data_IF_425722089544
#
_entry.id   IF_425722089544
#
_cell.length_a   1.000
_cell.length_b   1.000
_cell.length_c   1.000
_cell.angle_alpha   90.00
_cell.angle_beta   90.00
_cell.angle_gamma   90.00
#
_symmetry.space_group_name_H-M   'P 1'
#
loop_
_entity.id
_entity.type
_entity.pdbx_description
1 polymer ?
#
# COMPACT_ATOMS: atom_id res chain seq x y z
N UNK A 1 -10.69 -19.13 -32.69
CA UNK A 1 -11.35 -18.91 -33.58
C UNK A 1 -12.14 -20.01 -34.77
N UNK A 2 -12.75 -19.80 -34.50
CA UNK A 2 -13.89 -21.41 -35.49
C UNK A 2 -13.73 -20.61 -36.34
N UNK A 3 -13.65 -21.17 -37.84
CA UNK A 3 -14.22 -21.01 -39.14
C UNK A 3 -15.45 -22.26 -39.61
N UNK A 4 -17.06 -21.17 -39.24
CA UNK A 4 -17.94 -22.36 -39.80
C UNK A 4 -17.83 -22.06 -41.69
N UNK A 5 -18.15 -23.21 -42.47
CA UNK A 5 -18.61 -23.06 -43.64
C UNK A 5 -19.93 -23.16 -44.16
N UNK A 6 -20.93 -23.11 -44.67
CA UNK A 6 -22.05 -23.21 -45.05
C UNK A 6 -22.49 -22.56 -46.50
N UNK A 7 -22.71 -23.94 -47.22
CA UNK A 7 -23.05 -23.29 -48.68
C UNK A 7 -24.47 -24.57 -49.27
N UNK A 8 -24.54 -24.05 -50.62
CA UNK A 8 -25.81 -24.58 -51.33
C UNK A 8 -24.93 -25.46 -51.57
N UNK A 9 -25.29 -27.00 -51.59
CA UNK A 9 -24.00 -28.30 -52.11
C UNK A 9 -23.77 -28.92 -50.78
N UNK A 10 -23.27 -28.36 -50.03
CA UNK A 10 -23.40 -29.12 -48.29
C UNK A 10 -24.36 -29.77 -47.80
N UNK A 11 -24.26 -31.16 -47.47
CA UNK A 11 -25.34 -31.76 -46.63
C UNK A 11 -25.72 -31.42 -44.74
N UNK A 12 -23.77 -30.88 -44.10
CA UNK A 12 -23.73 -29.99 -43.18
C UNK A 12 -22.58 -28.97 -43.33
N UNK A 13 -22.71 -28.01 -42.24
CA UNK A 13 -22.13 -27.18 -41.76
C UNK A 13 -20.45 -27.51 -41.71
N UNK A 14 -19.26 -27.39 -41.91
CA UNK A 14 -18.14 -27.39 -41.18
C UNK A 14 -17.90 -26.26 -40.66
N UNK A 15 -16.79 -27.04 -39.47
CA UNK A 15 -16.09 -25.98 -38.77
C UNK A 15 -15.05 -26.61 -38.44
N UNK A 16 -14.07 -25.46 -38.87
CA UNK A 16 -12.62 -25.73 -38.33
C UNK A 16 -11.73 -24.46 -37.75
N UNK A 17 -11.47 -24.88 -36.86
CA UNK A 17 -10.40 -24.05 -35.43
C UNK A 17 -9.01 -23.89 -36.65
N UNK A 18 -9.26 -22.58 -36.87
CA UNK A 18 -8.17 -22.07 -37.38
C UNK A 18 -7.19 -20.98 -36.73
N UNK A 19 -7.77 -20.92 -35.22
CA UNK A 19 -6.49 -20.23 -34.56
C UNK A 19 -7.15 -19.80 -33.25
N UNK A 20 -6.21 -19.98 -32.13
CA UNK A 20 -6.22 -20.14 -30.75
C UNK A 20 -5.74 -19.01 -30.29
N UNK A 21 -6.42 -17.96 -29.66
CA UNK A 21 -5.77 -17.32 -28.98
C UNK A 21 -5.47 -17.46 -27.29
N UNK A 22 -4.32 -17.22 -26.96
CA UNK A 22 -3.65 -17.29 -25.61
C UNK A 22 -3.53 -15.83 -25.12
N UNK A 23 -3.37 -15.17 -23.96
CA UNK A 23 -2.88 -14.86 -22.91
C UNK A 23 -1.53 -15.24 -22.96
N UNK A 24 -0.27 -14.37 -23.31
CA UNK A 24 0.77 -15.07 -22.87
C UNK A 24 1.06 -15.20 -21.16
N UNK A 25 0.43 -14.96 -20.44
CA UNK A 25 0.61 -14.82 -19.34
C UNK A 25 -1.14 -14.61 -18.51
N UNK A 26 -1.01 -15.39 -17.08
CA UNK A 26 -1.43 -15.00 -15.74
C UNK A 26 -1.22 -14.59 -14.73
N UNK A 27 -1.75 -13.83 -13.99
CA UNK A 27 -1.05 -13.00 -12.66
C UNK A 27 -1.91 -13.70 -11.38
N UNK A 28 -1.54 -14.08 -10.45
CA UNK A 28 -2.19 -14.66 -9.47
C UNK A 28 -2.01 -13.18 -8.69
N UNK A 29 -2.47 -12.15 -8.03
CA UNK A 29 -2.40 -11.53 -6.66
C UNK A 29 -3.39 -11.70 -5.44
N UNK A 30 -3.18 -11.35 -4.04
CA UNK A 30 -4.19 -11.44 -3.29
C UNK A 30 -4.66 -9.79 -2.47
N UNK A 31 -5.54 -9.43 -2.47
CA UNK A 31 -5.97 -8.10 -1.88
C UNK A 31 -4.92 -7.91 -0.25
N UNK A 32 -4.18 -7.10 -0.12
CA UNK A 32 -3.94 -6.72 0.96
C UNK A 32 -4.43 -5.25 1.73
N UNK A 33 -5.11 -5.82 2.96
CA UNK A 33 -5.07 -4.22 4.11
C UNK A 33 -4.04 -3.68 4.60
N UNK A 34 -3.56 -2.60 4.10
CA UNK A 34 -2.52 -2.09 4.66
C UNK A 34 -2.82 -0.92 5.54
N UNK A 35 -2.07 -0.50 6.69
CA UNK A 35 -2.11 0.59 7.15
C UNK A 35 -0.63 1.69 6.58
N UNK A 36 -0.87 3.06 6.86
CA UNK A 36 -0.06 4.19 6.56
C UNK A 36 1.04 4.25 7.53
N UNK A 37 1.87 3.75 7.60
CA UNK A 37 3.15 3.81 8.39
C UNK A 37 4.33 4.70 6.87
N UNK A 38 4.98 4.98 7.98
CA UNK A 38 6.12 6.09 7.19
C UNK A 38 7.06 5.58 6.42
N UNK A 39 7.80 4.13 6.83
CA UNK A 39 8.35 3.61 6.43
C UNK A 39 8.28 1.93 5.87
N UNK A 40 8.74 0.95 5.00
CA UNK A 40 8.83 -0.12 4.51
C UNK A 40 7.45 -0.81 5.24
N UNK A 41 6.81 -0.32 4.52
CA UNK A 41 4.71 -1.25 4.93
C UNK A 41 5.14 -2.45 3.72
N UNK A 42 5.77 -3.32 4.19
CA UNK A 42 6.08 -4.80 3.37
C UNK A 42 3.96 -5.62 2.90
N UNK A 43 4.25 -5.55 1.93
CA UNK A 43 3.15 -5.86 1.18
C UNK A 43 2.60 -7.29 1.61
N UNK A 44 1.99 -8.34 2.51
CA UNK A 44 1.61 -9.50 3.26
C UNK A 44 1.39 -10.63 2.31
N UNK A 45 1.47 -10.48 0.99
CA UNK A 45 1.21 -11.28 0.06
C UNK A 45 1.68 -11.32 -1.63
N UNK A 46 2.45 -12.64 -2.09
CA UNK A 46 3.31 -12.29 -3.35
C UNK A 46 1.90 -12.09 -4.12
N UNK A 47 2.89 -12.24 -5.91
CA UNK A 47 2.46 -11.50 -6.60
C UNK A 47 3.13 -12.98 -7.70
N UNK A 48 2.45 -13.34 -8.12
CA UNK A 48 3.21 -14.49 -9.08
C UNK A 48 2.48 -14.76 -10.51
N UNK A 49 3.47 -14.76 -11.19
CA UNK A 49 2.86 -14.56 -12.89
C UNK A 49 3.40 -15.79 -13.66
N UNK A 50 2.49 -16.21 -14.22
CA UNK A 50 2.82 -17.53 -15.32
C UNK A 50 2.64 -16.91 -16.38
N UNK A 51 3.59 -18.13 -17.48
CA UNK A 51 3.24 -18.13 -18.85
C UNK A 51 2.37 -19.16 -18.92
N UNK A 52 1.39 -19.06 -20.27
CA UNK A 52 0.61 -20.04 -20.31
C UNK A 52 1.29 -21.26 -21.22
N UNK A 53 2.28 -20.66 -22.40
CA UNK A 53 3.15 -22.79 -22.92
C UNK A 53 4.50 -21.37 -22.68
N UNK A 54 5.00 -22.70 -23.01
CA UNK A 54 6.74 -22.66 -22.46
C UNK A 54 7.15 -21.80 -24.19
N UNK A 55 8.25 -21.21 -23.69
CA UNK A 55 8.63 -19.69 -24.22
C UNK A 55 8.32 -18.80 -25.34
N UNK A 56 7.01 -18.80 -24.62
CA UNK A 56 6.46 -17.29 -24.77
C UNK A 56 7.20 -15.86 -24.72
N UNK A 57 7.25 -16.59 -23.20
CA UNK A 57 8.34 -15.21 -23.00
C UNK A 57 10.07 -14.75 -23.26
N UNK A 58 9.73 -13.81 -24.56
CA UNK A 58 11.01 -14.07 -25.13
C UNK A 58 12.22 -12.82 -24.77
N UNK A 59 13.42 -13.78 -24.64
CA UNK A 59 14.09 -12.79 -24.08
C UNK A 59 14.28 -11.19 -24.64
N UNK A 60 14.45 -10.55 -23.13
CA UNK A 60 14.16 -9.02 -23.15
C UNK A 60 12.25 -8.52 -23.30
N UNK A 61 11.74 -9.66 -22.83
CA UNK A 61 10.66 -8.94 -22.43
C UNK A 61 10.46 -8.50 -20.90
N UNK A 62 9.75 -7.52 -21.37
CA UNK A 62 9.86 -6.84 -19.59
C UNK A 62 8.04 -6.81 -19.22
N UNK A 63 8.45 -7.28 -17.45
CA UNK A 63 7.30 -7.27 -16.71
C UNK A 63 7.28 -5.90 -15.81
N UNK A 64 6.25 -5.09 -16.00
CA UNK A 64 6.59 -3.72 -14.73
C UNK A 64 4.96 -3.85 -14.50
N UNK A 65 5.40 -3.83 -13.01
CA UNK A 65 4.06 -3.56 -12.07
C UNK A 65 4.09 -2.07 -11.34
N UNK A 66 2.34 -1.80 -11.61
CA UNK A 66 2.29 -0.44 -10.82
C UNK A 66 1.29 -0.72 -10.09
N UNK A 67 0.98 0.44 -9.43
CA UNK A 67 -0.24 0.35 -8.19
C UNK A 67 -0.98 1.80 -8.31
N UNK A 68 -1.70 2.10 -8.79
CA UNK A 68 -2.79 3.53 -9.03
C UNK A 68 -2.48 4.06 -8.16
N UNK A 69 -2.56 5.03 -8.28
CA UNK A 69 -1.42 7.00 -7.64
C UNK A 69 -0.22 6.44 -6.72
N UNK A 70 0.66 4.60 -6.94
CA UNK A 70 2.04 4.92 -5.88
C UNK A 70 2.59 5.17 -7.44
N UNK A 71 3.94 6.21 -7.22
CA UNK A 71 5.16 6.43 -8.16
C UNK A 71 6.47 5.05 -7.74
N UNK A 72 6.96 5.12 -9.07
CA UNK A 72 7.78 3.80 -9.29
C UNK A 72 9.13 4.11 -7.55
N UNK A 73 8.97 5.48 -7.55
CA UNK A 73 9.55 5.75 -6.29
C UNK A 73 9.00 5.36 -4.64
N UNK A 74 8.08 4.61 -5.32
CA UNK A 74 7.09 4.63 -4.12
C UNK A 74 7.36 2.78 -3.39
N UNK A 75 7.89 2.36 -4.35
CA UNK A 75 8.65 0.89 -4.65
C UNK A 75 10.28 0.83 -3.94
N UNK A 76 10.26 0.43 -2.84
CA UNK A 76 11.41 0.10 -2.48
C UNK A 76 11.95 -0.94 -3.11
N UNK A 77 13.19 -0.91 -3.22
CA UNK A 77 14.19 -1.94 -4.56
C UNK A 77 14.22 -3.25 -3.60
N UNK A 78 13.78 -3.62 -2.58
CA UNK A 78 14.15 -5.03 -1.59
C UNK A 78 13.16 -5.98 -2.46
N UNK A 79 12.58 -6.23 -3.12
CA UNK A 79 11.90 -7.26 -3.80
C UNK A 79 12.61 -8.32 -4.54
N UNK A 80 12.28 -9.75 -3.88
CA UNK A 80 12.57 -10.83 -4.54
C UNK A 80 11.78 -11.56 -5.48
N UNK A 81 13.13 -11.54 -6.66
CA UNK A 81 12.22 -12.43 -7.65
C UNK A 81 12.49 -13.58 -7.72
N UNK A 82 11.90 -14.88 -7.83
CA UNK A 82 11.99 -16.06 -7.51
C UNK A 82 11.55 -16.95 -9.13
N UNK A 83 12.46 -17.73 -9.40
CA UNK A 83 11.66 -18.41 -11.15
C UNK A 83 11.46 -19.64 -10.37
N UNK A 84 10.52 -20.38 -11.20
CA UNK A 84 10.27 -22.20 -10.72
C UNK A 84 11.62 -23.02 -11.12
N UNK A 85 11.93 -23.74 -10.58
CA UNK A 85 13.18 -24.37 -10.47
C UNK A 85 12.85 -25.63 -12.06
N UNK A 86 12.00 -25.95 -13.10
CA UNK A 86 11.42 -26.55 -14.05
C UNK A 86 11.51 -26.00 -14.93
N UNK A 87 11.19 -24.50 -15.35
CA UNK A 87 10.92 -23.90 -16.66
C UNK A 87 12.27 -23.77 -17.34
N UNK A 88 13.76 -23.74 -16.65
CA UNK A 88 14.89 -23.07 -17.16
C UNK A 88 14.92 -21.15 -17.67
N UNK A 89 13.69 -20.94 -17.58
CA UNK A 89 13.96 -19.67 -17.12
C UNK A 89 14.78 -18.80 -16.26
N UNK A 90 15.33 -17.99 -17.05
CA UNK A 90 16.48 -16.97 -15.96
C UNK A 90 15.26 -15.45 -15.85
N UNK A 91 15.55 -14.19 -15.13
CA UNK A 91 14.95 -13.22 -14.60
C UNK A 91 16.04 -12.30 -14.20
N UNK A 92 15.62 -10.96 -14.41
CA UNK A 92 16.64 -9.73 -13.93
C UNK A 92 15.93 -8.75 -13.52
N UNK A 93 16.15 -8.63 -12.40
CA UNK A 93 15.66 -7.34 -11.85
C UNK A 93 15.87 -5.85 -12.66
N UNK A 94 14.39 -4.99 -12.75
CA UNK A 94 14.68 -3.93 -13.64
C UNK A 94 14.86 -2.61 -12.33
N UNK A 95 16.22 -1.74 -12.42
CA UNK A 95 16.19 -0.87 -11.72
C UNK A 95 15.01 0.25 -11.09
N UNK A 96 15.23 0.46 -10.23
CA UNK A 96 13.69 1.39 -9.44
C UNK A 96 12.37 1.23 -10.09
N UNK A 97 12.02 -0.28 -10.55
CA UNK A 97 10.56 -0.41 -10.76
C UNK A 97 10.31 -1.67 -10.17
N UNK A 98 8.70 -1.94 -9.81
CA UNK A 98 8.25 -3.61 -9.51
C UNK A 98 8.51 -4.22 -11.02
N UNK A 99 9.34 -5.08 -10.80
CA UNK A 99 9.34 -5.57 -12.17
C UNK A 99 10.53 -6.59 -12.74
N UNK A 100 10.40 -7.00 -13.29
CA UNK A 100 11.36 -8.15 -14.16
C UNK A 100 11.58 -8.14 -15.39
N UNK A 101 13.29 -8.40 -16.21
CA UNK A 101 13.04 -8.43 -17.45
C UNK A 101 13.62 -10.06 -17.60
N UNK A 102 12.99 -10.80 -18.65
CA UNK A 102 13.48 -11.84 -18.96
C UNK A 102 14.97 -12.03 -20.07
N UNK A 103 15.86 -12.40 -19.22
CA UNK A 103 17.23 -12.99 -19.24
C UNK A 103 17.45 -14.21 -20.61
N UNK A 104 16.65 -15.16 -20.08
CA UNK A 104 16.58 -15.95 -20.84
C UNK A 104 15.56 -17.13 -20.67
N UNK A 105 14.57 -17.25 -22.12
CA UNK A 105 13.26 -17.99 -22.18
C UNK A 105 13.21 -18.93 -21.55
N UNK A 106 11.81 -19.94 -21.48
CA UNK A 106 11.82 -21.04 -20.57
C UNK A 106 12.06 -21.93 -21.37
N UNK A 107 12.37 -23.22 -21.45
CA UNK A 107 13.03 -24.03 -22.66
C UNK A 107 12.54 -25.69 -22.05
N UNK A 108 11.85 -25.93 -20.90
CA UNK A 108 11.79 -27.44 -20.04
C UNK A 108 10.08 -27.40 -20.06
N UNK A 109 9.72 -26.23 -19.81
CA UNK A 109 8.30 -25.99 -19.09
C UNK A 109 7.73 -24.44 -19.29
N UNK A 110 6.78 -24.38 -19.14
CA UNK A 110 5.98 -23.13 -18.90
C UNK A 110 6.58 -22.89 -17.77
N UNK A 111 6.50 -21.21 -17.55
CA UNK A 111 7.47 -21.08 -16.39
C UNK A 111 6.41 -20.05 -15.83
N UNK A 112 7.07 -19.77 -14.55
CA UNK A 112 6.44 -19.28 -13.13
C UNK A 112 7.65 -17.86 -12.72
N UNK A 113 6.97 -16.84 -12.39
CA UNK A 113 8.43 -16.04 -12.00
C UNK A 113 7.03 -15.56 -10.21
N UNK A 114 7.95 -15.63 -9.37
CA UNK A 114 7.20 -14.83 -7.94
C UNK A 114 7.74 -14.06 -7.14
N UNK A 115 7.28 -12.92 -6.91
CA UNK A 115 7.69 -11.55 -6.53
C UNK A 115 7.29 -11.41 -4.94
N UNK A 116 7.84 -11.27 -4.13
CA UNK A 116 8.21 -11.59 -2.96
C UNK A 116 8.70 -9.95 -2.35
N UNK A 117 8.57 -10.15 -0.77
CA UNK A 117 9.08 -9.17 0.04
C UNK A 117 8.91 -7.45 -0.91
N UNK A 118 7.84 -7.12 -0.93
CA UNK A 118 7.62 -6.03 -1.87
C UNK A 118 6.97 -4.99 -0.85
N UNK A 119 8.41 -3.95 -0.58
CA UNK A 119 7.64 -3.06 0.79
C UNK A 119 7.37 -1.17 -0.23
N UNK A 120 6.67 -0.71 0.26
CA UNK A 120 5.99 0.25 0.09
C UNK A 120 6.15 1.39 0.81
N UNK A 121 6.42 3.00 0.17
CA UNK A 121 6.73 3.87 1.19
C UNK A 121 4.58 4.53 0.80
N UNK A 122 3.91 4.62 1.75
CA UNK A 122 2.83 5.38 1.16
C UNK A 122 2.59 6.68 2.28
N UNK A 123 2.38 7.57 1.56
CA UNK A 123 2.31 9.08 1.73
C UNK A 123 0.73 9.11 3.19
N UNK A 124 1.15 9.57 3.88
CA UNK A 124 -0.34 10.26 4.56
C UNK A 124 -1.48 10.93 3.84
N UNK A 125 -0.79 11.30 2.46
CA UNK A 125 -1.82 11.83 1.16
C UNK A 125 -2.38 10.99 0.06
N UNK A 126 -2.31 9.48 0.56
CA UNK A 126 -3.33 8.74 0.16
C UNK A 126 -4.11 8.22 0.99
N UNK A 127 -5.34 8.76 -0.09
CA UNK A 127 -6.97 8.12 0.57
C UNK A 127 -7.19 6.75 0.87
N UNK A 128 -7.90 6.68 2.16
CA UNK A 128 -8.18 5.05 2.45
C UNK A 128 -9.05 5.30 0.89
N UNK A 129 -8.89 3.56 0.65
CA UNK A 129 -9.86 2.65 -0.22
C UNK A 129 -8.72 1.58 -0.99
N UNK A 130 -9.22 1.18 -2.43
CA UNK A 130 -8.76 0.38 -3.28
C UNK A 130 -8.05 0.94 -3.83
N UNK A 131 -6.86 0.47 -4.14
CA UNK A 131 -6.01 0.81 -5.25
C UNK A 131 -5.56 -0.54 -5.85
N UNK A 132 -5.70 -0.25 -7.35
CA UNK A 132 -5.38 -1.45 -8.48
C UNK A 132 -4.23 -1.86 -8.45
N UNK A 133 -3.64 -3.24 -9.22
CA UNK A 133 -2.34 -3.86 -9.58
C UNK A 133 -2.52 -3.73 -11.08
N UNK A 134 -1.45 -2.77 -11.56
CA UNK A 134 -1.48 -2.40 -12.98
C UNK A 134 -0.08 -3.39 -13.52
N UNK A 135 -0.19 -4.05 -14.85
CA UNK A 135 0.81 -4.19 -15.45
C UNK A 135 1.06 -4.01 -16.97
N UNK A 136 2.31 -3.28 -17.30
CA UNK A 136 2.62 -2.94 -18.33
C UNK A 136 3.83 -4.65 -18.40
N UNK A 137 3.83 -4.88 -20.03
CA UNK A 137 4.52 -5.22 -20.39
C UNK A 137 5.21 -5.11 -21.72
N UNK A 138 6.62 -5.30 -22.42
CA UNK A 138 7.48 -4.87 -23.57
C UNK A 138 8.19 -5.62 -23.70
N UNK A 139 8.41 -5.85 -25.31
CA UNK A 139 9.67 -6.26 -26.08
C UNK A 139 9.73 -7.09 -26.40
N UNK A 140 8.51 -7.94 -26.16
CA UNK A 140 8.17 -9.53 -26.80
C UNK A 140 6.65 -9.33 -27.98
N UNK A 141 7.30 -10.22 -29.04
CA UNK A 141 6.25 -10.32 -30.60
C UNK A 141 4.52 -10.68 -29.69
N UNK A 142 4.98 -11.59 -28.42
CA UNK A 142 3.40 -12.35 -27.55
C UNK A 142 3.36 -11.07 -26.98
N UNK A 143 3.94 -9.84 -26.70
CA UNK A 143 3.35 -8.76 -25.31
C UNK A 143 3.26 -7.83 -26.81
N UNK A 144 2.94 -7.71 -27.93
CA UNK A 144 2.55 -6.84 -28.61
C UNK A 144 0.96 -5.82 -28.08
N UNK A 145 1.43 -4.79 -27.98
CA UNK A 145 0.65 -3.88 -27.12
C UNK A 145 -0.38 -3.39 -28.16
N UNK A 146 -1.59 -3.54 -27.92
CA UNK A 146 -2.77 -3.83 -28.86
C UNK A 146 -2.26 -2.93 -29.97
N UNK A 147 -2.74 -3.22 -31.00
CA UNK A 147 -2.56 -2.28 -32.30
C UNK A 147 -3.72 -1.46 -32.19
N UNK A 148 -3.26 -0.62 -31.67
CA UNK A 148 -3.94 0.83 -32.18
C UNK A 148 -3.73 1.01 -34.19
N UNK A 149 -4.64 0.24 -34.38
CA UNK A 149 -4.31 0.87 -35.64
C UNK A 149 -4.54 1.98 -36.11
N UNK A 150 -3.10 2.28 -36.49
CA UNK A 150 -3.02 3.57 -37.30
C UNK A 150 -3.22 4.64 -36.97
N UNK A 151 -3.68 5.90 -36.51
CA UNK A 151 -4.19 6.98 -36.49
C UNK A 151 -2.88 7.96 -36.01
N UNK A 152 -1.69 7.74 -37.53
CA UNK A 152 -0.81 9.44 -37.25
C UNK A 152 -2.11 10.20 -37.88
N UNK A 153 -2.07 11.41 -36.94
CA UNK A 153 -2.61 12.33 -37.45
C UNK A 153 -2.79 13.42 -38.12
N UNK A 154 -1.81 12.85 -39.54
CA UNK A 154 -1.73 12.81 -40.89
C UNK A 154 -2.46 11.81 -42.00
N UNK A 155 -3.05 10.56 -41.28
CA UNK A 155 -3.75 10.00 -42.47
C UNK A 155 -4.97 9.00 -41.60
N UNK A 156 -6.27 10.06 -41.94
CA UNK A 156 -7.51 9.79 -40.85
C UNK A 156 -8.23 8.74 -41.95
N UNK A 157 -7.47 7.98 -42.80
CA UNK A 157 -8.31 7.16 -43.53
C UNK A 157 -8.36 5.82 -43.51
N UNK A 158 -8.93 5.43 -42.20
CA UNK A 158 -9.82 4.44 -42.47
C UNK A 158 -10.37 3.70 -43.60
N UNK A 159 -10.16 3.33 -44.53
CA UNK A 159 -10.56 3.26 -45.90
C UNK A 159 -9.73 3.67 -47.18
N UNK A 160 -9.01 4.34 -47.02
CA UNK A 160 -7.88 4.48 -48.52
C UNK A 160 -7.29 3.46 -48.75
N UNK A 161 -7.61 3.56 -50.30
CA UNK A 161 -7.00 2.27 -50.77
C UNK A 161 -5.44 2.70 -50.55
N UNK A 162 -5.38 0.67 -49.99
CA UNK A 162 -4.11 -0.13 -49.51
C UNK A 162 -3.91 0.22 -48.25
N UNK A 163 -4.35 -0.39 -47.05
CA UNK A 163 -3.75 -0.53 -45.90
C UNK A 163 -3.03 -1.56 -46.23
N UNK A 164 -1.29 -1.45 -46.34
CA UNK A 164 -0.29 -2.02 -46.59
C UNK A 164 -0.08 -3.58 -45.75
N UNK A 165 -1.39 -4.32 -45.39
CA UNK A 165 -1.25 -5.94 -44.61
C UNK A 165 0.46 -6.07 -44.70
N UNK A 166 0.98 -5.64 -43.64
CA UNK A 166 2.19 -6.59 -43.18
C UNK A 166 3.61 -5.64 -42.68
N UNK A 167 3.29 -4.61 -43.17
CA UNK A 167 4.31 -3.71 -42.27
C UNK A 167 3.95 -2.62 -41.24
N UNK A 168 4.18 -3.36 -40.05
CA UNK A 168 3.57 -2.49 -38.41
C UNK A 168 5.23 -1.69 -38.44
N UNK A 169 5.55 -0.56 -38.90
CA UNK A 169 6.65 0.14 -38.68
C UNK A 169 6.49 0.48 -36.88
N UNK A 170 7.88 0.61 -36.41
CA UNK A 170 7.72 1.37 -35.24
C UNK A 170 7.46 2.68 -34.99
N UNK A 171 7.09 3.33 -36.15
CA UNK A 171 6.52 4.89 -36.03
C UNK A 171 4.81 4.45 -35.75
N UNK A 172 4.31 3.22 -35.51
CA UNK A 172 2.95 3.08 -34.44
C UNK A 172 2.82 2.72 -33.11
N UNK A 173 4.22 2.30 -32.86
CA UNK A 173 3.83 1.98 -31.00
C UNK A 173 4.42 3.65 -30.59
N UNK A 174 2.84 4.06 -30.05
CA UNK A 174 3.18 5.22 -28.69
C UNK A 174 3.61 4.61 -27.74
N UNK A 175 5.09 4.34 -27.48
CA UNK A 175 5.76 4.48 -26.18
C UNK A 175 5.20 5.36 -24.97
N UNK A 176 4.79 6.19 -25.46
CA UNK A 176 4.39 7.38 -24.38
C UNK A 176 2.83 6.89 -24.05
N UNK A 177 1.67 6.00 -24.34
CA UNK A 177 1.16 5.69 -23.92
C UNK A 177 0.56 4.36 -22.49
N UNK A 178 0.61 4.94 -21.72
CA UNK A 178 0.51 4.05 -20.46
C UNK A 178 -0.55 3.13 -20.64
N UNK A 179 0.08 1.75 -21.43
CA UNK A 179 -0.78 0.88 -21.09
C UNK A 179 -0.57 -0.32 -20.50
N UNK A 180 -0.63 0.14 -19.37
CA UNK A 180 -0.59 -0.58 -17.58
C UNK A 180 -2.28 -0.85 -17.92
N UNK A 181 -2.65 -2.44 -18.26
CA UNK A 181 -3.99 -2.59 -17.33
C UNK A 181 -3.75 -3.24 -15.92
N UNK A 182 -5.35 -3.10 -15.38
CA UNK A 182 -5.31 -4.16 -14.07
C UNK A 182 -5.57 -5.64 -14.10
N UNK A 183 -4.63 -6.04 -13.51
CA UNK A 183 -4.44 -7.35 -12.84
C UNK A 183 -4.53 -7.48 -12.14
N UNK A 184 -5.09 -7.28 -11.09
CA UNK A 184 -5.91 -7.46 -9.87
C UNK A 184 -6.14 -5.63 -9.06
N UNK A 185 -8.07 -6.07 -9.17
CA UNK A 185 -8.51 -4.93 -8.21
C UNK A 185 -8.45 -5.10 -7.22
N UNK A 186 -8.14 -3.91 -6.71
CA UNK A 186 -7.92 -4.00 -4.90
C UNK A 186 -6.75 -4.63 -4.81
N UNK A 187 -5.87 -4.38 -5.28
CA UNK A 187 -4.44 -5.23 -4.71
C UNK A 187 -4.05 -4.72 -3.37
N UNK A 188 -4.07 -3.49 -3.29
CA UNK A 188 -3.67 -2.79 -1.84
C UNK A 188 -4.82 -1.94 -1.07
N UNK A 189 -5.52 -2.35 -0.27
CA UNK A 189 -6.54 -1.75 0.37
C UNK A 189 -6.06 -0.72 1.41
N UNK A 190 -5.77 0.68 1.80
CA UNK A 190 -5.91 1.33 2.65
C UNK A 190 -6.64 1.68 3.91
N UNK A 191 -6.76 0.68 4.88
CA UNK A 191 -7.50 1.11 6.20
C UNK A 191 -7.60 2.25 6.82
N UNK A 192 -6.74 3.29 6.84
CA UNK A 192 -6.09 4.11 7.64
C UNK A 192 -6.51 5.62 6.76
N UNK A 193 -7.07 6.61 7.41
CA UNK A 193 -7.49 7.73 6.66
C UNK A 193 -6.49 8.54 6.39
N UNK A 194 -6.12 9.21 5.28
CA UNK A 194 -5.57 10.10 4.90
C UNK A 194 -5.43 11.07 5.38
N UNK A 195 -4.24 12.00 5.41
CA UNK A 195 -4.22 13.64 6.00
C UNK A 195 -5.81 14.65 5.69
N UNK A 196 -6.75 14.29 4.81
CA UNK A 196 -7.70 15.48 4.86
C UNK A 196 -8.50 14.87 5.52
N UNK A 197 -8.58 13.96 6.11
CA UNK A 197 -9.84 13.80 7.04
C UNK A 197 -9.62 14.08 8.72
N UNK A 198 -8.33 14.24 8.76
CA UNK A 198 -7.33 14.80 10.12
C UNK A 198 -7.32 16.33 10.00
N UNK A 199 -9.10 16.82 10.53
CA UNK A 199 -8.76 18.39 11.19
C UNK A 199 -7.55 18.43 12.08
N UNK A 200 -6.71 19.51 11.84
CA UNK A 200 -5.25 19.35 12.83
C UNK A 200 -5.21 19.80 13.98
N UNK A 201 -6.19 20.80 14.59
CA UNK A 201 -6.37 21.28 15.83
C UNK A 201 -6.51 19.99 16.34
N UNK A 202 -6.12 20.55 17.58
CA UNK A 202 -6.82 19.81 19.39
C UNK A 202 -6.93 20.97 19.80
N UNK A 203 -8.21 20.82 19.55
CA UNK A 203 -9.44 22.18 20.31
C UNK A 203 -9.84 21.93 21.69
N UNK A 204 -9.86 20.69 22.17
CA UNK A 204 -10.46 20.15 23.40
C UNK A 204 -9.71 20.21 24.45
N UNK A 205 -9.73 21.04 25.49
CA UNK A 205 -8.89 20.85 26.98
C UNK A 205 -8.90 19.29 27.53
N UNK A 206 -8.21 18.29 27.91
CA UNK A 206 -8.34 17.30 28.32
C UNK A 206 -7.39 17.03 29.41
N UNK A 207 -8.83 16.63 30.65
CA UNK A 207 -8.29 17.30 31.99
C UNK A 207 -8.74 15.24 32.37
N UNK A 208 -7.12 15.01 32.78
CA UNK A 208 -7.53 13.38 33.52
C UNK A 208 -6.74 13.53 35.17
N UNK A 209 -8.54 13.14 36.25
CA UNK A 209 -7.67 12.62 37.23
C UNK A 209 -7.18 11.49 37.66
N UNK A 210 -6.04 11.27 38.25
CA UNK A 210 -5.23 9.88 38.11
C UNK A 210 -5.85 9.22 39.23
N UNK A 211 -6.18 8.04 38.94
CA UNK A 211 -6.79 7.39 40.13
C UNK A 211 -8.24 6.81 39.66
N UNK A 212 -8.95 7.65 38.74
CA UNK A 212 -10.46 8.02 38.67
C UNK A 212 -10.81 7.50 36.91
N UNK A 213 -11.68 6.32 37.39
CA UNK A 213 -12.05 5.50 35.54
C UNK A 213 -13.00 6.89 34.74
N UNK A 214 -12.75 7.79 34.72
CA UNK A 214 -12.75 8.70 33.69
C UNK A 214 -11.81 9.85 33.21
N UNK A 215 -12.30 10.79 32.33
CA UNK A 215 -11.59 11.42 31.79
C UNK A 215 -12.57 12.86 31.57
N UNK A 216 -12.30 14.04 31.80
CA UNK A 216 -12.86 14.83 30.96
C UNK A 216 -12.43 15.54 29.76
N UNK A 217 -13.16 15.45 28.39
CA UNK A 217 -12.55 15.95 27.28
C UNK A 217 -13.37 17.54 27.05
N UNK A 218 -13.07 18.12 27.32
CA UNK A 218 -14.22 19.72 26.82
C UNK A 218 -14.53 19.49 28.43
N UNK A 219 -16.37 19.61 27.94
CA UNK A 219 -16.98 19.31 28.92
C UNK A 219 -17.81 18.25 29.26
N UNK A 220 -17.46 17.25 28.58
CA UNK A 220 -17.49 15.95 28.19
C UNK A 220 -16.70 14.83 29.55
N UNK A 221 -17.54 14.13 29.94
CA UNK A 221 -16.61 13.10 31.31
C UNK A 221 -17.01 12.24 30.32
N UNK A 222 -15.73 11.45 30.22
CA UNK A 222 -15.55 10.01 29.19
C UNK A 222 -15.10 8.67 29.84
N UNK A 223 -16.17 7.72 29.94
CA UNK A 223 -15.11 6.78 30.56
C UNK A 223 -13.80 5.89 30.44
N UNK A 224 -13.21 5.75 31.16
CA UNK A 224 -11.47 4.64 31.03
C UNK A 224 -11.89 3.36 31.84
N UNK A 225 -11.84 2.67 31.01
CA UNK A 225 -11.47 0.93 31.07
C UNK A 225 -10.54 0.66 32.21
N UNK A 226 -8.89 1.76 32.15
CA UNK A 226 -7.95 1.54 32.98
C UNK A 226 -7.60 2.87 33.68
N UNK A 227 -7.93 3.45 34.78
CA UNK A 227 -7.35 4.37 34.72
C UNK A 227 -5.73 4.74 35.19
N UNK A 228 -5.48 6.26 34.22
CA UNK A 228 -4.36 6.59 34.73
C UNK A 228 -4.03 6.32 35.96
N UNK A 229 -2.30 6.59 36.25
CA UNK A 229 -1.78 6.27 37.34
C UNK A 229 0.05 6.77 37.70
N UNK A 230 0.26 6.71 38.80
CA UNK A 230 1.68 7.75 39.10
C UNK A 230 2.47 5.85 38.81
N UNK A 231 3.62 5.79 38.19
CA UNK A 231 4.33 4.76 38.14
C UNK A 231 5.54 4.67 39.60
N UNK A 232 6.10 3.10 39.90
CA UNK A 232 6.56 3.49 40.69
C UNK A 232 8.17 4.62 40.67
N UNK A 233 8.49 5.09 39.34
CA UNK A 233 9.47 6.37 39.27
C UNK A 233 8.84 7.63 39.66
N UNK A 234 7.64 7.65 39.80
CA UNK A 234 6.65 9.27 39.97
C UNK A 234 6.24 9.73 38.74
N UNK A 235 6.28 9.07 37.78
CA UNK A 235 5.47 9.72 36.44
C UNK A 235 4.11 9.09 36.05
N UNK A 236 3.67 10.51 35.47
CA UNK A 236 2.09 10.08 35.52
C UNK A 236 1.30 9.51 34.15
N UNK A 237 1.45 8.32 34.32
CA UNK A 237 0.77 7.25 33.04
C UNK A 237 -0.01 7.36 32.58
N UNK A 238 -0.07 8.07 31.39
CA UNK A 238 -2.13 8.12 30.85
C UNK A 238 -2.28 7.47 29.59
N UNK A 239 -3.57 6.66 29.77
CA UNK A 239 -3.54 5.54 28.18
C UNK A 239 -3.67 6.25 27.43
N UNK A 240 -2.52 5.75 26.96
CA UNK A 240 -2.86 6.50 25.49
C UNK A 240 -3.89 6.75 24.10
N UNK A 241 -4.69 5.70 23.97
CA UNK A 241 -5.85 5.43 23.25
C UNK A 241 -6.66 6.68 23.40
N UNK A 242 -7.24 6.43 24.97
CA UNK A 242 -8.55 7.30 26.00
C UNK A 242 -7.82 9.14 25.33
N UNK A 243 -6.16 9.69 25.27
CA UNK A 243 -6.59 10.61 25.54
C UNK A 243 -6.43 11.42 24.55
N UNK A 244 -5.88 10.33 23.42
CA UNK A 244 -5.50 10.35 21.80
C UNK A 244 -6.72 10.94 21.41
N UNK A 245 -7.74 9.73 21.95
CA UNK A 245 -9.25 10.18 20.89
C UNK A 245 -10.17 11.39 21.65
N UNK A 246 -9.97 11.63 23.17
CA UNK A 246 -10.27 12.68 23.90
C UNK A 246 -9.66 13.63 23.24
N UNK A 247 -8.32 14.20 23.08
CA UNK A 247 -7.98 15.03 22.10
C UNK A 247 -8.54 15.40 20.79
N UNK A 248 -9.52 14.67 20.62
CA UNK A 248 -10.29 14.92 19.00
C UNK A 248 -9.77 13.31 17.99
N UNK A 249 -8.47 12.97 18.25
CA UNK A 249 -7.63 11.84 17.49
C UNK A 249 -8.77 10.69 16.72
N UNK A 250 -9.07 11.06 16.00
CA UNK A 250 -10.53 9.52 15.65
C UNK A 250 -9.98 8.05 15.82
N UNK A 251 -10.62 7.29 16.71
CA UNK A 251 -9.86 5.91 17.05
C UNK A 251 -9.67 5.17 15.90
N UNK A 252 -10.24 5.30 14.73
CA UNK A 252 -9.58 4.55 13.78
C UNK A 252 -8.10 5.22 13.24
N UNK A 253 -7.80 6.15 13.53
CA UNK A 253 -6.32 6.76 13.51
C UNK A 253 -5.32 6.23 14.96
N UNK A 254 -5.39 5.46 15.98
CA UNK A 254 -4.66 4.99 16.87
C UNK A 254 -4.89 3.35 16.52
N UNK A 255 -4.14 2.86 15.63
CA UNK A 255 -3.84 1.86 15.74
C UNK A 255 -3.10 0.66 16.79
N UNK A 256 -3.07 -0.91 16.79
CA UNK A 256 -2.45 -1.73 17.73
C UNK A 256 -2.03 -3.18 16.98
N UNK A 257 -0.99 -3.04 16.64
CA UNK A 257 -0.05 -4.28 16.33
C UNK A 257 -0.29 -5.33 17.18
N UNK A 258 -0.50 -6.61 17.25
CA UNK A 258 -0.83 -7.57 18.54
C UNK A 258 0.91 -8.46 18.13
N UNK A 259 1.33 -8.36 17.21
CA UNK A 259 2.92 -9.15 16.42
C UNK A 259 4.04 -8.13 17.20
N UNK A 260 3.98 -6.95 16.83
CA UNK A 260 5.28 -6.30 17.04
C UNK A 260 4.86 -5.74 18.52
N UNK A 261 3.29 -5.62 19.00
CA UNK A 261 3.10 -4.68 20.19
C UNK A 261 3.31 -3.16 19.89
N UNK A 262 2.81 -2.96 19.30
CA UNK A 262 3.41 -1.15 18.16
C UNK A 262 2.03 -0.55 18.96
N UNK A 263 1.77 0.56 19.17
CA UNK A 263 0.66 1.59 18.94
C UNK A 263 1.48 2.65 17.78
N UNK A 264 0.60 3.06 16.91
CA UNK A 264 0.69 3.71 15.91
C UNK A 264 -0.72 4.47 16.27
N UNK A 265 -0.33 6.23 16.25
CA UNK A 265 -1.11 7.25 16.08
C UNK A 265 -1.04 7.70 14.84
N UNK A 266 -2.00 8.04 14.22
CA UNK A 266 -1.74 9.17 13.03
C UNK A 266 -2.65 10.04 13.02
N UNK A 267 -1.76 11.58 13.10
CA UNK A 267 -2.45 12.49 12.95
C UNK A 267 -1.92 13.67 12.64
N UNK A 268 -2.37 14.28 11.98
CA UNK A 268 -2.41 15.28 10.76
C UNK A 268 -1.20 14.76 10.28
N UNK A 269 -0.09 15.77 9.85
CA UNK A 269 1.53 14.87 9.39
C UNK A 269 2.08 13.99 9.88
N UNK A 270 1.65 13.60 11.56
CA UNK A 270 2.46 13.03 12.51
C UNK A 270 1.82 11.43 12.20
N UNK A 271 2.88 10.82 12.19
CA UNK A 271 2.96 9.56 12.29
C UNK A 271 3.75 9.03 13.74
N UNK A 272 3.29 8.67 14.20
CA UNK A 272 3.87 8.21 16.40
C UNK A 272 3.88 7.41 15.91
N UNK A 273 4.62 6.20 16.60
CA UNK A 273 4.81 5.08 16.76
C UNK A 273 5.34 4.78 18.13
N UNK A 274 4.83 3.79 18.87
CA UNK A 274 5.48 3.62 20.42
C UNK A 274 5.41 2.10 20.65
N UNK A 275 6.57 1.39 21.34
CA UNK A 275 6.56 -0.02 21.35
C UNK A 275 6.46 -0.93 22.44
N UNK A 276 5.84 -1.73 22.74
CA UNK A 276 5.77 -2.11 24.53
C UNK A 276 6.95 -2.13 25.40
N UNK A 277 7.43 -1.66 26.08
CA UNK A 277 8.91 -1.65 26.76
C UNK A 277 9.85 -1.11 26.57
N UNK A 278 9.61 -0.17 25.40
CA UNK A 278 10.67 0.32 24.84
C UNK A 278 10.66 1.97 25.22
N UNK A 279 11.75 2.69 25.96
CA UNK A 279 12.03 3.60 26.18
C UNK A 279 11.88 4.94 25.33
N UNK A 280 11.44 4.94 24.32
CA UNK A 280 11.05 5.62 22.72
C UNK A 280 10.20 6.33 22.41
N UNK A 281 9.60 7.19 21.53
CA UNK A 281 8.74 6.98 20.84
C UNK A 281 9.37 7.88 19.50
N UNK A 282 9.03 7.26 18.30
CA UNK A 282 9.02 7.38 17.21
C UNK A 282 7.71 8.12 16.60
N UNK A 283 8.62 9.35 16.07
CA UNK A 283 7.06 10.50 15.50
C UNK A 283 8.30 11.08 13.52
N UNK A 284 7.30 10.72 13.04
CA UNK A 284 7.61 10.76 11.56
C UNK A 284 9.44 10.01 11.09
N UNK A 285 9.13 8.75 12.03
CA UNK A 285 10.70 8.25 11.55
C UNK A 285 11.63 8.35 12.71
N UNK A 286 11.97 9.74 13.60
CA UNK A 286 12.48 10.35 14.13
C UNK A 286 12.58 9.89 15.61
N UNK A 287 13.40 8.82 16.51
CA UNK A 287 13.32 8.31 17.24
C UNK A 287 13.64 9.85 18.94
N UNK A 288 12.41 9.55 19.45
CA UNK A 288 12.65 10.60 20.82
C UNK A 288 12.55 9.92 21.90
N UNK A 289 13.85 10.04 22.93
CA UNK A 289 13.22 9.51 24.33
C UNK A 289 12.49 9.94 25.13
N UNK A 290 12.18 8.37 25.88
CA UNK A 290 10.82 8.85 26.46
C UNK A 290 11.51 8.76 27.77
N UNK A 291 10.87 9.44 29.08
CA UNK A 291 11.12 9.49 30.52
C UNK A 291 11.23 8.01 30.89
N UNK A 292 10.05 7.35 30.85
CA UNK A 292 9.79 6.17 30.67
C UNK A 292 9.62 5.21 30.12
N UNK A 293 9.54 3.90 29.86
CA UNK A 293 8.93 2.74 28.84
C UNK A 293 7.73 3.07 28.83
N UNK A 294 7.21 2.49 27.86
CA UNK A 294 5.75 2.54 26.99
C UNK A 294 5.32 1.22 27.65
N UNK A 295 4.57 1.10 28.48
CA UNK A 295 3.60 0.22 29.47
C UNK A 295 2.20 -0.29 28.76
N UNK A 296 2.35 -1.91 28.71
CA UNK A 296 0.93 -2.28 29.29
C UNK A 296 0.52 -2.85 30.53
N UNK A 297 -0.83 -1.87 30.77
CA UNK A 297 -1.03 -2.19 32.25
C UNK A 297 -3.02 -2.89 31.41
N UNK A 298 -3.29 -3.71 31.95
CA UNK A 298 -4.58 -4.38 32.29
C UNK A 298 -5.57 -4.30 30.42
N UNK A 299 -4.29 -4.80 30.43
CA UNK A 299 -4.79 -4.90 28.06
C UNK A 299 -4.54 -3.46 27.25
N UNK A 300 -4.14 -2.33 27.90
CA UNK A 300 -4.29 -0.77 27.21
C UNK A 300 -2.73 -0.13 27.82
N UNK A 301 -2.42 0.40 27.03
CA UNK A 301 -0.84 1.09 26.85
C UNK A 301 -1.14 2.32 26.68
N UNK A 302 -0.06 2.71 28.09
CA UNK A 302 0.60 3.90 28.79
C UNK A 302 1.82 4.24 28.68
N UNK A 303 1.64 5.72 28.23
CA UNK A 303 3.07 6.30 28.50
C UNK A 303 2.77 7.62 29.26
N UNK A 304 4.33 8.40 29.79
CA UNK A 304 4.54 9.20 30.70
C UNK A 304 4.13 10.80 29.94
N UNK A 305 2.80 11.42 30.72
CA UNK A 305 1.83 12.41 30.32
C UNK A 305 2.90 13.46 28.99
N UNK A 306 3.93 13.55 29.90
CA UNK A 306 4.76 14.63 28.87
C UNK A 306 5.43 14.08 27.47
N UNK A 307 6.02 13.10 27.61
CA UNK A 307 6.13 12.15 26.43
C UNK A 307 4.96 12.01 25.13
N UNK A 308 3.96 11.46 25.95
CA UNK A 308 2.50 11.72 25.19
C UNK A 308 2.29 12.49 24.47
N UNK A 309 2.10 13.89 25.65
CA UNK A 309 2.14 15.20 24.90
C UNK A 309 3.05 15.84 24.18
N UNK A 310 4.34 15.63 24.16
CA UNK A 310 5.34 16.10 22.92
C UNK A 310 5.10 15.29 21.69
N UNK A 311 4.72 13.75 21.69
CA UNK A 311 4.68 12.99 20.53
C UNK A 311 3.36 13.83 19.60
N UNK A 312 2.36 13.89 20.15
CA UNK A 312 0.74 14.43 20.23
C UNK A 312 1.30 15.70 19.62
N UNK A 313 2.60 16.63 20.08
CA UNK A 313 2.55 18.25 19.98
C UNK A 313 1.71 19.24 20.51
N UNK A 314 1.16 18.60 21.58
CA UNK A 314 0.64 19.37 22.81
C UNK A 314 1.80 20.01 23.56
N UNK A 315 1.61 21.16 23.67
CA UNK A 315 2.95 22.24 24.31
C UNK A 315 2.13 22.87 25.61
N UNK A 316 0.84 22.63 26.27
CA UNK A 316 0.07 23.50 27.07
C UNK A 316 0.14 22.31 27.54
N UNK A 317 0.72 22.03 28.87
CA UNK A 317 0.43 20.85 29.69
C UNK A 317 0.77 20.89 31.48
N UNK A 318 -0.04 20.99 32.04
CA UNK A 318 -0.42 21.22 33.90
C UNK A 318 -0.66 19.42 34.60
N UNK A 319 0.39 19.85 35.45
CA UNK A 319 -0.11 18.99 36.58
C UNK A 319 -0.14 19.49 38.17
N UNK A 320 -1.63 19.59 38.63
CA UNK A 320 -1.45 19.87 39.91
C UNK A 320 -1.29 18.97 40.90
N UNK A 321 -0.66 18.62 41.85
CA UNK A 321 -0.13 17.83 42.87
C UNK A 321 -1.23 17.72 43.64
N UNK A 322 -2.38 18.87 44.28
CA UNK A 322 -2.74 18.15 45.25
C UNK A 322 -4.59 17.89 44.82
N UNK A 323 -4.33 17.72 43.51
CA UNK A 323 -5.76 17.21 43.32
C UNK A 323 -5.12 15.09 42.22
N UNK A 324 -4.14 15.36 42.26
CA UNK A 324 -3.42 14.41 41.07
C UNK A 324 -4.20 14.85 39.90
N UNK A 325 -4.50 16.05 39.28
CA UNK A 325 -4.80 16.04 38.03
C UNK A 325 -3.80 16.62 36.61
N UNK A 326 -3.81 15.46 35.99
CA UNK A 326 -3.04 15.76 34.70
C UNK A 326 -4.44 16.91 33.63
N UNK A 327 -3.75 17.81 33.09
CA UNK A 327 -4.40 18.67 32.41
C UNK A 327 -3.63 18.79 30.88
N UNK A 328 -4.18 18.88 29.63
CA UNK A 328 -3.77 18.78 28.33
C UNK A 328 -4.84 20.14 27.85
N UNK A 329 -4.09 20.68 27.65
CA UNK A 329 -4.96 22.16 26.63
C UNK A 329 -4.47 21.64 25.04
N UNK A 330 -5.85 21.58 24.74
CA UNK A 330 -5.76 21.51 23.02
C UNK A 330 -4.78 23.11 22.71
N UNK A 331 -4.74 23.21 21.45
CA UNK A 331 -3.75 24.24 20.74
C UNK A 331 -5.07 25.06 20.26
N UNK A 332 -6.20 26.21 21.17
CA UNK A 332 -6.72 27.19 21.14
C UNK A 332 -6.31 28.47 20.15
N UNK A 333 -6.08 28.64 18.86
CA UNK A 333 -5.49 29.11 18.41
C UNK A 333 -4.05 28.98 18.04
N UNK A 334 -3.88 28.58 16.48
CA UNK A 334 -3.33 29.33 15.44
C UNK A 334 -4.09 29.05 14.07
#
# INVERSE_FOLDING_TARGET
VTLKVEGAGMDKAQEVKIAKFVSPYTVEASQNDLIIDYRNTKVPTNIVVKEAEEGLWEKNSEFVFGVDKFEDRDFENDATYTEDDKSGLEVKTIKNKLGFKVDKESSDAAAAVTISDISLYMSRNLAAGAYDLTLDTTGSKAFMKEMVYGYTATNPTVGGENPTVGTVSDKYYNNDVDFGHTVKEGFINIITAGRDQDDASFTKKVVVPVGEKYLIAGEEQVALDVPAYISAQGYTMLPVRAVATALGINNNNVLWNQASKTVTILYGQRIITMVAGQKVVTVNGNTIPASASVQIKDGRTFLPMRDLATALGVTDITWDAATKTATMNGNQNK
#
